data_IF_862666651695
#
_entry.id   IF_862666651695
#
_cell.length_a   1.000
_cell.length_b   1.000
_cell.length_c   1.000
_cell.angle_alpha   90.00
_cell.angle_beta   90.00
_cell.angle_gamma   90.00
#
_symmetry.space_group_name_H-M   'P 1'
#
loop_
_entity.id
_entity.type
_entity.pdbx_description
1 polymer ?
#
# COMPACT_ATOMS: atom_id res chain seq x y z
N UNK A 1 -13.27 -0.70 -11.89
CA UNK A 1 -12.09 -0.52 -10.59
C UNK A 1 -11.03 0.13 -11.49
N UNK A 2 -10.48 0.81 -10.92
CA UNK A 2 -8.71 1.44 -11.31
C UNK A 2 -8.14 -0.25 -11.79
N UNK A 3 -6.95 0.30 -12.47
CA UNK A 3 -5.88 -0.85 -13.03
C UNK A 3 -4.57 -0.14 -12.73
N UNK A 4 -3.44 -0.27 -12.38
CA UNK A 4 -2.44 0.56 -12.39
C UNK A 4 -1.18 -0.68 -12.97
N UNK A 5 -0.94 -0.23 -14.43
CA UNK A 5 -0.36 -0.56 -15.24
C UNK A 5 0.02 -2.30 -15.53
N UNK A 6 -1.79 -2.14 -15.97
CA UNK A 6 -2.52 -3.88 -16.28
C UNK A 6 -2.61 -4.37 -15.21
N UNK A 7 -2.27 -4.09 -13.79
CA UNK A 7 -2.74 -4.88 -12.37
C UNK A 7 -4.30 -4.21 -12.10
N UNK A 8 -4.39 -4.97 -11.17
CA UNK A 8 -5.47 -4.70 -10.28
C UNK A 8 -5.07 -3.95 -8.73
N UNK A 9 -5.89 -2.72 -8.67
CA UNK A 9 -5.16 -2.19 -6.89
C UNK A 9 -4.76 -2.75 -6.20
N UNK A 10 -5.66 -3.97 -5.83
CA UNK A 10 -5.21 -5.62 -5.01
C UNK A 10 -3.87 -6.56 -5.48
N UNK A 11 -3.52 -6.47 -6.48
CA UNK A 11 -2.51 -7.08 -7.47
C UNK A 11 -1.14 -6.24 -7.00
N UNK A 12 -1.30 -4.82 -7.20
CA UNK A 12 -0.04 -4.04 -6.92
C UNK A 12 0.07 -3.97 -5.08
N UNK A 13 -0.85 -3.41 -4.40
CA UNK A 13 -0.92 -3.79 -3.11
C UNK A 13 -0.10 -4.59 -2.25
N UNK A 14 -0.62 -6.05 -3.16
CA UNK A 14 -0.06 -7.50 -2.50
C UNK A 14 1.57 -7.45 -2.92
N UNK A 15 1.88 -6.95 -4.07
CA UNK A 15 3.24 -6.82 -4.91
C UNK A 15 3.97 -5.79 -3.41
N UNK A 16 3.30 -4.38 -3.15
CA UNK A 16 3.79 -3.90 -2.17
C UNK A 16 4.01 -4.49 -0.45
N UNK A 17 3.41 -4.97 -0.28
CA UNK A 17 3.23 -6.10 0.91
C UNK A 17 4.43 -6.67 0.91
N UNK A 18 4.41 -7.89 0.02
CA UNK A 18 5.51 -8.38 -0.36
C UNK A 18 6.77 -7.91 -0.85
N UNK A 19 6.88 -6.54 -0.87
CA UNK A 19 8.49 -6.11 -1.53
C UNK A 19 8.69 -6.62 -3.09
N UNK A 20 8.11 -6.98 -4.18
CA UNK A 20 7.95 -7.26 -5.25
C UNK A 20 7.67 -5.40 -6.05
N UNK A 21 7.45 -4.74 -4.76
CA UNK A 21 7.26 -3.49 -5.65
C UNK A 21 7.36 -2.51 -4.87
N UNK A 22 8.16 -1.00 -4.95
CA UNK A 22 8.99 0.33 -3.70
C UNK A 22 7.72 1.13 -4.91
N UNK A 23 6.75 1.92 -4.20
CA UNK A 23 6.70 3.54 -4.09
C UNK A 23 7.53 4.37 -4.22
N UNK A 24 7.77 4.86 -5.27
CA UNK A 24 7.81 6.24 -4.97
C UNK A 24 7.25 7.60 -5.80
N UNK A 25 7.94 8.25 -5.66
CA UNK A 25 7.36 9.80 -6.44
C UNK A 25 7.35 9.44 -8.02
N UNK A 26 8.28 8.98 -8.35
CA UNK A 26 8.47 8.48 -9.98
C UNK A 26 7.32 7.92 -10.44
N UNK A 27 6.99 6.68 -9.80
CA UNK A 27 6.21 5.74 -9.61
C UNK A 27 4.93 6.65 -9.51
N UNK A 28 3.78 7.01 -8.81
CA UNK A 28 3.14 8.21 -8.30
C UNK A 28 2.26 8.92 -9.58
N UNK A 29 4.02 9.76 -10.81
CA UNK A 29 3.13 10.77 -11.59
C UNK A 29 2.85 10.05 -12.61
N UNK A 30 2.82 8.70 -12.84
CA UNK A 30 2.02 7.90 -14.09
C UNK A 30 0.78 7.44 -13.79
N UNK A 31 0.14 7.82 -12.54
CA UNK A 31 -1.09 7.88 -11.52
C UNK A 31 -2.37 8.50 -12.04
N UNK A 32 -3.28 8.22 -12.10
CA UNK A 32 -4.43 10.00 -12.26
C UNK A 32 -5.05 9.73 -10.88
N UNK A 33 -5.97 10.82 -10.51
CA UNK A 33 -6.24 10.88 -9.31
C UNK A 33 -7.15 10.09 -8.88
N UNK A 34 -7.56 9.29 -9.64
CA UNK A 34 -8.53 8.26 -8.99
C UNK A 34 -7.82 6.79 -8.75
N UNK A 35 -6.98 6.12 -9.17
CA UNK A 35 -6.74 5.65 -9.18
C UNK A 35 -5.34 5.58 -8.22
N UNK A 36 -4.77 6.62 -7.82
CA UNK A 36 -3.99 7.14 -6.45
C UNK A 36 -4.97 6.90 -4.84
N UNK A 37 -6.24 7.25 -5.19
CA UNK A 37 -7.25 7.71 -4.37
C UNK A 37 -7.44 5.73 -3.77
N UNK A 38 -7.72 4.94 -5.08
CA UNK A 38 -8.01 4.00 -5.31
C UNK A 38 -6.78 2.98 -4.55
N UNK A 39 -5.63 3.43 -4.63
CA UNK A 39 -4.07 2.62 -4.10
C UNK A 39 -4.07 3.33 -2.91
N UNK A 40 -4.58 4.38 -2.48
CA UNK A 40 -4.48 4.53 -0.85
C UNK A 40 -5.70 4.21 -0.05
N UNK A 41 -6.83 3.64 -0.92
CA UNK A 41 -7.92 3.12 0.17
C UNK A 41 -7.72 1.75 0.01
N UNK A 42 -6.84 0.87 -0.78
CA UNK A 42 -6.60 -0.45 -0.71
C UNK A 42 -5.37 -0.83 0.11
N UNK A 43 -4.82 0.24 0.67
CA UNK A 43 -3.63 -0.12 1.43
C UNK A 43 -3.77 -0.24 2.44
N UNK A 44 -5.03 0.82 2.86
CA UNK A 44 -5.77 0.67 5.02
C UNK A 44 -6.35 -0.18 4.57
N UNK A 45 -7.32 -0.84 3.98
CA UNK A 45 -7.83 -2.19 3.63
C UNK A 45 -6.90 -3.17 4.18
N UNK A 46 -5.56 -3.46 3.40
CA UNK A 46 -4.64 -4.17 3.43
C UNK A 46 -4.28 -4.15 4.75
N UNK A 47 -3.74 -2.85 5.19
CA UNK A 47 -3.49 -3.04 6.68
C UNK A 47 -4.50 -3.25 7.39
N UNK A 48 -5.57 -3.28 7.49
CA UNK A 48 -6.30 -3.50 8.32
C UNK A 48 -6.75 -4.85 8.81
N UNK A 49 -6.59 -5.96 7.04
CA UNK A 49 -6.66 -6.82 6.91
C UNK A 49 -5.78 -7.85 7.59
N UNK A 50 -4.30 -7.48 7.54
CA UNK A 50 -3.19 -8.19 8.14
C UNK A 50 -3.24 -7.92 9.85
N UNK A 51 -3.69 -6.63 10.68
CA UNK A 51 -3.83 -6.80 11.27
C UNK A 51 -4.79 -7.53 12.25
N UNK A 52 -6.05 -7.99 11.64
CA UNK A 52 -6.96 -8.61 11.82
C UNK A 52 -6.70 -10.26 11.79
N UNK A 53 -5.91 -10.68 10.99
CA UNK A 53 -5.10 -11.67 10.81
C UNK A 53 -4.73 -12.18 12.36
N UNK A 54 -5.06 -13.69 12.65
CA UNK A 54 -4.88 -14.19 14.06
C UNK A 54 -3.32 -14.25 14.03
N UNK A 55 -3.07 -13.60 15.56
CA UNK A 55 -1.08 -13.76 15.67
C UNK A 55 -0.67 -14.54 16.34
N UNK A 56 0.32 -14.97 15.28
CA UNK A 56 1.73 -16.16 15.48
C UNK A 56 2.26 -15.95 16.29
N UNK A 57 2.06 -16.38 17.98
CA UNK A 57 2.59 -15.94 19.11
C UNK A 57 3.57 -16.54 19.32
N UNK A 58 4.26 -17.84 18.86
CA UNK A 58 5.07 -18.77 19.05
C UNK A 58 6.13 -18.71 17.56
N UNK A 59 5.55 -18.29 16.55
CA UNK A 59 6.05 -18.04 15.16
C UNK A 59 7.12 -16.49 14.95
N UNK A 60 8.03 -16.29 15.61
CA UNK A 60 8.98 -15.53 15.43
C UNK A 60 9.06 -14.83 13.78
N UNK A 61 9.73 -15.88 12.83
CA UNK A 61 9.58 -15.67 11.57
C UNK A 61 8.15 -15.20 11.05
N UNK A 62 6.92 -15.53 11.50
CA UNK A 62 6.00 -15.25 11.05
C UNK A 62 5.46 -13.68 11.54
N UNK A 63 6.03 -13.47 12.48
CA UNK A 63 5.68 -12.17 13.59
C UNK A 63 6.55 -11.15 12.60
N UNK A 64 7.72 -11.51 12.01
CA UNK A 64 8.21 -10.61 11.54
C UNK A 64 8.29 -10.57 10.06
N UNK A 65 7.76 -11.36 9.48
CA UNK A 65 7.31 -11.81 8.40
C UNK A 65 5.85 -10.64 8.38
N UNK A 66 4.85 -10.73 9.25
CA UNK A 66 3.86 -9.69 9.24
C UNK A 66 4.38 -8.16 9.67
N UNK A 67 5.14 -8.06 10.17
CA UNK A 67 5.52 -6.63 10.67
C UNK A 67 6.20 -5.71 9.93
N UNK A 68 7.20 -6.36 8.55
CA UNK A 68 7.54 -6.29 7.34
C UNK A 68 5.96 -5.93 6.10
N UNK A 69 5.41 -7.03 6.28
CA UNK A 69 4.28 -6.15 5.34
C UNK A 69 3.49 -4.58 6.37
N UNK A 70 3.47 -4.87 7.34
CA UNK A 70 2.93 -3.48 7.71
C UNK A 70 3.68 -2.56 7.58
N UNK A 71 5.08 -2.18 7.48
CA UNK A 71 6.09 -1.39 7.82
C UNK A 71 5.84 -0.83 6.05
N UNK A 72 6.16 -1.59 5.11
CA UNK A 72 6.34 -1.15 3.50
C UNK A 72 4.84 -0.87 3.22
N UNK A 73 3.43 -1.02 3.34
CA UNK A 73 2.42 -0.52 3.32
C UNK A 73 2.48 1.23 4.46
N UNK A 74 3.21 0.88 5.35
CA UNK A 74 3.03 2.35 6.07
C UNK A 74 3.29 3.24 5.47
N UNK A 75 5.03 2.81 5.08
CA UNK A 75 5.75 3.73 4.45
C UNK A 75 5.04 3.86 3.09
N UNK A 76 4.50 3.78 2.43
CA UNK A 76 3.27 3.99 1.28
C UNK A 76 2.50 4.45 1.48
N UNK A 77 1.61 4.28 2.83
CA UNK A 77 0.86 5.71 2.52
C UNK A 77 1.26 6.96 3.30
N UNK A 78 2.52 7.17 3.84
CA UNK A 78 3.31 8.51 4.14
C UNK A 78 3.79 8.77 2.60
N UNK A 79 4.15 8.24 1.80
CA UNK A 79 4.87 8.78 0.37
C UNK A 79 3.55 9.59 -0.64
N UNK A 80 2.42 8.21 -0.34
CA UNK A 80 1.37 8.64 -1.09
C UNK A 80 0.64 10.23 -0.37
N UNK A 81 0.51 10.07 0.92
CA UNK A 81 -0.66 11.58 1.81
C UNK A 81 0.70 12.84 1.34
N UNK A 82 2.29 12.59 1.55
CA UNK A 82 3.21 13.53 0.80
C UNK A 82 2.91 14.01 -0.40
N UNK A 83 2.79 12.95 -1.34
CA UNK A 83 2.83 13.46 -3.07
C UNK A 83 1.64 13.98 -3.38
N UNK A 84 0.45 13.69 -2.90
CA UNK A 84 -1.19 14.09 -2.60
C UNK A 84 -1.11 16.04 -2.12
N UNK A 85 -0.75 15.90 -1.03
CA UNK A 85 -0.44 17.15 -0.56
C UNK A 85 0.03 18.53 -1.85
N UNK A 86 1.56 17.68 -2.06
CA UNK A 86 1.74 18.83 -2.98
C UNK A 86 1.61 19.07 -4.16
N UNK A 87 0.55 18.39 -4.23
CA UNK A 87 -0.57 18.22 -5.56
C UNK A 87 -1.64 18.82 -5.47
N UNK A 88 -2.12 19.06 -4.29
CA UNK A 88 -3.54 19.33 -4.03
C UNK A 88 -4.35 18.59 -4.20
N UNK A 89 -3.97 17.16 -4.11
CA UNK A 89 -5.34 15.95 -4.31
C UNK A 89 -5.75 15.35 -3.12
N UNK A 90 -7.32 15.30 -3.56
CA UNK A 90 -8.05 14.85 -2.27
C UNK A 90 -7.83 13.88 -1.91
N UNK A 91 -7.51 12.80 -0.76
CA UNK A 91 -7.08 11.13 -0.95
C UNK A 91 -8.53 10.93 -0.52
N UNK A 92 -9.84 11.76 0.60
CA UNK A 92 -10.96 11.41 1.01
C UNK A 92 -11.77 12.29 0.62
#
# INVERSE_FOLDING_TARGET
MPTIRGKSVKAVVYDIAEGYLTVNPIFLKSLDDESLKGLFNEIMKAQSEIRSEKFPHNDTQSIRWRNIRLQRLHQTLVIIKNFARERKILLV
#
